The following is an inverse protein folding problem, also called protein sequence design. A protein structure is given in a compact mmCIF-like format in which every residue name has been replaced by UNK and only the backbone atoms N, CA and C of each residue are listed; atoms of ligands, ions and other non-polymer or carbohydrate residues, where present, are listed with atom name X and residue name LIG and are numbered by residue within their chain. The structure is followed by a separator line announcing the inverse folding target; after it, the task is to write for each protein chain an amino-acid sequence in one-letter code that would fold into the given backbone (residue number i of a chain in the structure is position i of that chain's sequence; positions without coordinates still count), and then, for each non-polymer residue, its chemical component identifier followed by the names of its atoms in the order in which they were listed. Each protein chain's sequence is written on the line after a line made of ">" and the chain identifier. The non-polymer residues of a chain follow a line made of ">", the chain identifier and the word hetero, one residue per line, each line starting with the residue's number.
data_IF_709864942497
#
_entry.id   IF_709864942497
#
_cell.length_a   1.000
_cell.length_b   1.000
_cell.length_c   1.000
_cell.angle_alpha   90.00
_cell.angle_beta   90.00
_cell.angle_gamma   90.00
#
_symmetry.space_group_name_H-M   'P 1'
#
loop_
_entity.id
_entity.type
_entity.pdbx_description
1 polymer ?
#
# COMPACT_ATOMS: atom_id res chain seq x y z
N UNK A 1 2.83 11.75 -13.61
CA UNK A 1 3.24 10.25 -13.43
C UNK A 1 4.77 10.34 -14.24
N UNK A 2 5.30 9.75 -13.90
CA UNK A 2 6.55 8.85 -14.99
C UNK A 2 5.77 8.13 -15.61
N UNK A 3 6.10 8.81 -16.89
CA UNK A 3 5.83 7.80 -18.15
C UNK A 3 5.85 6.42 -18.27
N UNK A 4 4.93 5.52 -18.02
CA UNK A 4 4.82 4.20 -17.76
C UNK A 4 5.81 3.05 -18.46
N UNK A 5 6.56 3.90 -19.80
CA UNK A 5 6.98 3.35 -20.80
C UNK A 5 8.28 3.45 -20.57
N UNK A 6 8.73 3.75 -19.70
CA UNK A 6 10.66 3.78 -19.75
C UNK A 6 11.20 3.39 -18.47
N UNK A 7 10.19 2.40 -17.47
CA UNK A 7 11.19 1.51 -16.55
C UNK A 7 10.87 0.46 -16.45
N UNK A 8 12.27 -0.03 -16.39
CA UNK A 8 12.54 -1.58 -16.64
C UNK A 8 11.86 -1.92 -14.87
N UNK A 9 10.95 -2.83 -15.59
CA UNK A 9 10.33 -3.65 -14.40
C UNK A 9 10.95 -4.94 -14.23
N UNK A 10 12.06 -5.71 -14.65
CA UNK A 10 12.21 -6.75 -14.65
C UNK A 10 12.34 -7.79 -13.86
N UNK A 11 12.42 -6.92 -12.64
CA UNK A 11 12.49 -7.34 -11.12
C UNK A 11 10.94 -6.84 -9.71
N UNK A 12 9.79 -6.34 -10.80
CA UNK A 12 8.71 -6.52 -10.23
C UNK A 12 7.92 -7.27 -9.81
N UNK A 13 8.34 -8.84 -9.83
CA UNK A 13 7.69 -10.05 -9.06
C UNK A 13 8.53 -10.09 -7.60
N UNK A 14 10.12 -9.74 -7.39
CA UNK A 14 10.45 -9.37 -6.40
C UNK A 14 10.52 -8.56 -5.02
N UNK A 15 10.28 -7.25 -6.03
CA UNK A 15 10.00 -6.21 -5.40
C UNK A 15 8.49 -5.71 -4.88
N UNK A 16 7.40 -6.62 -5.00
CA UNK A 16 6.00 -6.85 -5.36
C UNK A 16 6.07 -7.91 -3.66
N UNK A 17 6.74 -8.85 -4.53
CA UNK A 17 6.55 -9.98 -3.14
C UNK A 17 7.14 -9.39 -1.50
N UNK A 18 8.58 -8.73 -1.98
CA UNK A 18 9.31 -8.23 -0.62
C UNK A 18 8.36 -7.11 0.10
N UNK A 19 7.65 -6.26 -0.78
CA UNK A 19 6.81 -5.32 -0.58
C UNK A 19 5.89 -5.42 0.48
N UNK A 20 4.94 -6.41 0.21
CA UNK A 20 3.73 -7.53 0.66
C UNK A 20 4.42 -8.22 1.89
N UNK A 21 5.66 -8.80 1.92
CA UNK A 21 6.05 -9.03 3.55
C UNK A 21 6.74 -8.23 4.28
N UNK A 22 7.15 -7.17 3.72
CA UNK A 22 7.19 -6.00 4.65
C UNK A 22 5.98 -5.61 5.32
N UNK A 23 4.95 -5.07 4.32
CA UNK A 23 3.63 -4.66 5.02
C UNK A 23 2.93 -5.24 6.08
N UNK A 24 2.71 -6.88 5.79
CA UNK A 24 2.15 -8.00 6.71
C UNK A 24 3.31 -7.98 7.75
N UNK A 25 4.59 -7.78 8.01
CA UNK A 25 5.73 -7.48 8.96
C UNK A 25 5.51 -6.49 9.85
N UNK A 26 4.73 -5.22 9.40
CA UNK A 26 3.97 -4.13 10.21
C UNK A 26 2.97 -4.17 10.26
N UNK A 27 2.02 -5.77 10.38
CA UNK A 27 0.64 -5.96 10.58
C UNK A 27 -0.22 -5.15 9.49
N UNK A 28 -0.09 -5.46 8.48
CA UNK A 28 -1.48 -4.82 6.99
C UNK A 28 -1.55 -6.47 7.12
N UNK A 29 -3.08 -6.51 6.81
CA UNK A 29 -3.29 -7.69 5.88
C UNK A 29 -3.12 -7.31 4.55
N UNK A 30 -2.31 -8.56 3.91
CA UNK A 30 -1.81 -8.94 2.87
C UNK A 30 -2.18 -10.10 2.00
N UNK A 31 -1.98 -10.65 0.89
CA UNK A 31 -2.59 -12.23 0.29
C UNK A 31 -1.02 -12.54 0.91
N UNK A 32 -1.47 -13.85 0.50
CA UNK A 32 -0.45 -14.79 0.59
C UNK A 32 0.39 -14.70 -1.20
N UNK A 33 1.94 -14.55 -1.08
CA UNK A 33 2.74 -14.33 -2.39
C UNK A 33 3.79 -15.37 -2.54
N UNK A 34 4.11 -16.09 -3.27
CA UNK A 34 5.63 -17.02 -3.35
C UNK A 34 5.40 -16.55 -4.77
N UNK A 35 7.37 -16.73 -5.23
CA UNK A 35 7.85 -16.28 -6.67
C UNK A 35 7.90 -17.77 -6.96
N UNK A 36 7.50 -18.15 -8.13
CA UNK A 36 7.55 -19.17 -8.64
C UNK A 36 8.89 -19.13 -10.25
N UNK A 37 8.77 -20.27 -10.37
CA UNK A 37 9.60 -20.34 -11.81
C UNK A 37 8.99 -21.56 -12.87
N UNK A 38 8.09 -21.22 -13.76
CA UNK A 38 7.64 -21.92 -14.69
C UNK A 38 8.40 -22.37 -16.17
N UNK A 39 9.61 -23.23 -15.97
CA UNK A 39 10.94 -22.95 -16.73
C UNK A 39 11.78 -21.66 -16.43
N UNK A 40 11.69 -20.93 -17.89
CA UNK A 40 12.57 -19.48 -17.44
C UNK A 40 11.78 -18.49 -17.36
N UNK A 41 10.16 -18.68 -16.90
CA UNK A 41 9.28 -17.60 -16.79
C UNK A 41 8.70 -17.50 -15.36
N UNK A 42 9.82 -16.26 -14.68
CA UNK A 42 9.33 -16.45 -13.03
C UNK A 42 7.87 -15.27 -12.86
N UNK A 43 7.31 -15.63 -12.31
CA UNK A 43 6.22 -15.12 -11.76
C UNK A 43 5.56 -15.13 -10.05
N UNK A 44 5.04 -14.13 -9.97
CA UNK A 44 4.87 -13.67 -8.83
C UNK A 44 2.97 -14.55 -8.60
N UNK A 45 2.82 -15.33 -7.77
CA UNK A 45 1.54 -16.14 -7.32
C UNK A 45 1.23 -15.23 -6.52
N UNK A 46 -0.12 -14.71 -6.62
CA UNK A 46 -0.77 -14.16 -5.37
C UNK A 46 -2.15 -14.77 -5.02
N UNK A 47 -2.23 -15.18 -3.89
CA UNK A 47 -3.30 -16.02 -2.98
C UNK A 47 -4.82 -15.08 -3.69
N UNK A 48 -5.88 -15.46 -4.30
CA UNK A 48 -6.94 -14.48 -4.64
C UNK A 48 -7.81 -14.25 -3.30
N UNK A 49 -7.67 -13.12 -2.55
CA UNK A 49 -8.87 -13.37 -1.33
C UNK A 49 -10.24 -12.67 -1.83
N UNK A 50 -10.39 -12.85 -2.75
CA UNK A 50 -11.88 -12.60 -3.54
C UNK A 50 -12.46 -14.12 -3.74
N UNK A 51 -11.67 -15.59 -2.99
CA UNK A 51 -11.78 -16.48 -3.09
C UNK A 51 -12.06 -17.50 -2.03
N UNK A 52 -12.99 -18.26 -1.80
CA UNK A 52 -13.11 -19.02 -0.28
C UNK A 52 -13.22 -20.25 -0.36
N UNK A 53 -12.44 -21.18 -0.76
CA UNK A 53 -13.42 -22.64 -0.11
C UNK A 53 -14.59 -22.68 0.40
N UNK A 54 -15.61 -23.18 0.12
CA UNK A 54 -16.36 -24.43 0.96
C UNK A 54 -16.06 -24.60 1.87
N UNK A 55 -16.40 -25.11 3.42
CA UNK A 55 -15.91 -25.51 4.09
C UNK A 55 -15.53 -26.98 4.24
N UNK A 56 -15.83 -28.12 3.66
CA UNK A 56 -15.91 -29.13 2.89
C UNK A 56 -14.99 -29.11 1.80
N UNK A 57 -14.52 -28.15 1.29
CA UNK A 57 -13.75 -27.51 0.24
C UNK A 57 -14.07 -28.36 -1.23
N UNK A 58 -15.76 -28.66 -1.72
CA UNK A 58 -16.34 -29.24 -2.11
C UNK A 58 -16.00 -27.71 -3.38
N UNK A 59 -16.52 -26.87 -3.42
CA UNK A 59 -16.39 -25.94 -4.25
C UNK A 59 -15.48 -24.40 -3.87
N UNK A 60 -15.04 -23.60 -5.20
CA UNK A 60 -14.89 -22.40 -4.51
C UNK A 60 -15.37 -21.56 -4.72
N UNK A 61 -15.74 -20.53 -3.36
CA UNK A 61 -16.61 -19.69 -3.44
C UNK A 61 -16.03 -18.00 -4.09
N UNK A 62 -17.25 -17.20 -4.99
CA UNK A 62 -16.83 -15.69 -5.28
C UNK A 62 -17.35 -15.06 -4.20
N UNK A 63 -16.35 -14.24 -3.53
CA UNK A 63 -16.43 -12.86 -2.59
C UNK A 63 -16.96 -11.67 -3.83
N UNK A 64 -18.13 -11.09 -3.21
CA UNK A 64 -18.20 -9.79 -4.10
C UNK A 64 -17.38 -9.05 -3.29
N UNK A 65 -16.53 -8.17 -4.74
CA UNK A 65 -16.22 -7.10 -3.86
C UNK A 65 -15.64 -6.12 -5.23
N UNK A 66 -15.70 -4.94 -4.64
CA UNK A 66 -15.17 -3.42 -5.82
C UNK A 66 -14.15 -2.73 -5.51
N UNK A 67 -13.79 -1.65 -6.33
CA UNK A 67 -11.86 -0.95 -5.85
C UNK A 67 -12.55 0.69 -5.78
N UNK A 68 -11.94 1.27 -5.18
CA UNK A 68 -12.13 2.70 -4.44
C UNK A 68 -12.86 3.33 -5.62
N UNK A 69 -12.45 3.17 -7.15
CA UNK A 69 -12.76 4.11 -7.57
C UNK A 69 -14.51 3.51 -8.04
N UNK A 70 -14.72 2.34 -8.22
CA UNK A 70 -16.16 1.70 -8.48
C UNK A 70 -16.89 2.43 -6.99
N UNK A 71 -16.32 2.31 -5.72
CA UNK A 71 -17.26 2.55 -4.68
C UNK A 71 -17.64 3.82 -4.57
N UNK A 72 -16.58 5.07 -5.25
CA UNK A 72 -17.08 6.27 -5.17
C UNK A 72 -17.80 6.92 -6.31
N UNK A 73 -17.71 5.79 -7.23
CA UNK A 73 -18.28 6.66 -8.75
C UNK A 73 -17.49 7.35 -9.63
N UNK A 74 -16.18 7.08 -9.34
CA UNK A 74 -15.27 7.57 -9.90
C UNK A 74 -14.51 6.46 -11.54
N UNK A 75 -14.23 7.23 -12.69
CA UNK A 75 -13.87 7.08 -13.69
C UNK A 75 -13.02 6.01 -13.56
N UNK A 76 -12.06 4.83 -14.37
CA UNK A 76 -11.16 4.21 -14.29
C UNK A 76 -9.74 4.74 -14.22
N UNK A 77 -10.37 5.93 -15.70
CA UNK A 77 -9.03 6.28 -16.18
C UNK A 77 -8.65 7.81 -15.43
N UNK A 78 -8.99 7.92 -14.01
CA UNK A 78 -9.19 9.14 -12.97
C UNK A 78 -8.57 8.49 -11.48
N UNK A 79 -7.87 7.11 -11.88
CA UNK A 79 -7.71 6.17 -11.03
C UNK A 79 -6.63 6.96 -9.71
N UNK A 80 -5.82 8.02 -10.43
CA UNK A 80 -5.02 8.90 -9.35
C UNK A 80 -5.80 10.37 -8.58
N UNK A 81 -5.38 10.49 -7.75
CA UNK A 81 -5.87 11.86 -7.27
C UNK A 81 -6.02 13.16 -7.97
N UNK A 82 -4.77 13.46 -8.37
CA UNK A 82 -4.18 14.31 -8.78
C UNK A 82 -5.01 14.68 -10.25
N UNK A 83 -5.53 13.73 -10.66
CA UNK A 83 -6.60 13.27 -12.20
C UNK A 83 -7.79 13.16 -12.14
N UNK A 84 -8.36 13.52 -10.31
CA UNK A 84 -9.62 13.79 -9.78
C UNK A 84 -10.28 12.32 -9.33
N UNK A 85 -9.18 11.45 -8.93
CA UNK A 85 -9.47 10.08 -8.55
C UNK A 85 -9.37 10.17 -7.01
N UNK A 86 -10.04 9.29 -6.18
CA UNK A 86 -9.89 8.54 -4.76
C UNK A 86 -8.51 9.40 -4.35
N UNK A 87 -8.84 9.86 -3.02
CA UNK A 87 -7.87 10.96 -2.17
C UNK A 87 -8.10 10.15 -0.55
N UNK A 88 -6.94 10.23 0.06
CA UNK A 88 -6.77 9.65 1.38
C UNK A 88 -8.14 10.31 2.20
N UNK A 89 -8.58 11.53 1.64
CA UNK A 89 -9.65 12.09 2.85
C UNK A 89 -10.97 11.08 2.00
N UNK A 90 -11.09 11.56 0.97
CA UNK A 90 -12.59 10.84 0.13
C UNK A 90 -12.59 9.20 1.38
N UNK A 91 -11.70 8.11 0.90
CA UNK A 91 -11.40 7.04 1.49
C UNK A 91 -11.80 6.61 2.88
N UNK A 92 -11.11 7.82 3.90
CA UNK A 92 -11.25 7.90 4.85
C UNK A 92 -13.13 8.02 5.50
N UNK A 93 -13.53 8.86 4.99
CA UNK A 93 -14.63 9.72 4.67
C UNK A 93 -15.65 7.83 4.06
N UNK A 94 -15.21 7.66 3.51
CA UNK A 94 -15.91 6.39 2.85
C UNK A 94 -16.05 5.16 3.82
N UNK A 95 -15.03 5.06 4.61
CA UNK A 95 -14.45 3.82 5.63
C UNK A 95 -14.98 4.10 7.14
N UNK A 96 -15.88 5.57 7.69
CA UNK A 96 -16.91 5.15 7.89
C UNK A 96 -18.04 4.71 8.19
N UNK A 97 -18.61 4.14 7.03
CA UNK A 97 -19.72 2.92 6.72
C UNK A 97 -19.29 1.72 6.81
N UNK A 98 -17.76 1.47 6.91
CA UNK A 98 -17.31 0.08 7.00
C UNK A 98 -18.44 -0.10 8.38
N UNK A 99 -18.63 -1.73 8.31
CA UNK A 99 -18.84 -2.83 9.49
C UNK A 99 -17.83 -2.76 10.62
N UNK A 100 -16.54 -2.49 9.71
CA UNK A 100 -15.44 -2.81 10.75
C UNK A 100 -14.85 -1.04 11.07
N UNK A 101 -15.31 0.11 10.88
CA UNK A 101 -15.07 1.36 10.62
C UNK A 101 -13.92 1.72 11.43
N UNK A 102 -13.82 1.56 12.57
CA UNK A 102 -12.57 1.88 13.45
C UNK A 102 -11.41 1.02 13.10
N UNK A 103 -11.13 -0.37 12.86
CA UNK A 103 -10.07 -0.95 12.46
C UNK A 103 -9.84 -0.83 11.02
N UNK A 104 -11.17 -0.44 10.12
CA UNK A 104 -10.33 -0.63 8.66
C UNK A 104 -9.72 1.17 8.15
N UNK A 105 -10.83 2.22 9.05
CA UNK A 105 -9.47 3.60 8.86
C UNK A 105 -8.26 3.34 9.23
N UNK A 106 -8.35 2.55 10.83
CA UNK A 106 -6.78 2.27 11.54
C UNK A 106 -5.82 1.91 10.41
N UNK A 107 -6.18 0.75 10.19
CA UNK A 107 -5.45 -0.28 8.74
C UNK A 107 -5.10 0.67 7.45
N UNK A 108 -5.89 1.07 6.73
CA UNK A 108 -5.86 2.06 5.56
C UNK A 108 -5.10 3.32 5.76
N UNK A 109 -5.07 4.29 6.99
CA UNK A 109 -3.91 5.24 7.47
C UNK A 109 -2.55 4.24 7.93
N UNK A 110 -2.91 3.45 8.42
CA UNK A 110 -0.90 2.54 8.42
C UNK A 110 -0.46 2.58 7.49
N UNK A 111 -1.59 1.80 6.43
CA UNK A 111 -0.92 1.75 5.09
C UNK A 111 -0.27 2.51 3.82
N UNK A 112 -1.38 3.83 4.20
CA UNK A 112 -0.88 5.22 3.35
C UNK A 112 1.01 5.44 4.39
N UNK A 113 0.97 5.44 5.61
CA UNK A 113 2.01 5.46 6.13
C UNK A 113 3.27 4.90 5.38
N UNK A 114 3.12 3.37 5.40
CA UNK A 114 3.97 2.13 5.16
C UNK A 114 4.20 2.39 3.47
N UNK A 115 3.19 2.91 2.85
CA UNK A 115 3.55 3.06 1.27
C UNK A 115 4.32 4.12 1.43
N UNK A 116 3.76 5.73 1.97
CA UNK A 116 5.74 6.33 2.36
C UNK A 116 7.08 6.04 2.85
N UNK A 117 6.77 5.27 3.77
CA UNK A 117 8.25 4.51 4.18
C UNK A 117 8.36 3.83 2.79
N UNK A 118 7.74 3.42 2.36
CA UNK A 118 8.77 2.02 1.30
C UNK A 118 8.79 2.82 -0.19
N UNK A 119 8.61 4.21 -0.01
CA UNK A 119 8.29 4.88 -1.43
C UNK A 119 7.39 3.88 -2.32
N UNK A 120 6.09 3.93 -2.31
CA UNK A 120 5.11 2.75 -2.93
C UNK A 120 4.10 4.11 -3.44
N UNK A 121 4.66 4.43 -4.80
CA UNK A 121 3.92 5.90 -5.56
C UNK A 121 2.94 5.06 -6.13
N UNK A 122 2.69 4.35 -6.49
CA UNK A 122 1.73 3.76 -7.43
C UNK A 122 -0.10 3.12 -6.94
N UNK A 123 0.48 3.80 -5.20
CA UNK A 123 -1.02 3.62 -4.47
C UNK A 123 -2.34 4.03 -4.72
N UNK A 124 -2.68 3.86 -6.02
CA UNK A 124 -3.94 4.90 -6.33
C UNK A 124 -5.09 3.96 -6.10
N UNK A 125 -6.55 4.64 -6.21
CA UNK A 125 -7.67 4.57 -6.18
C UNK A 125 -8.28 2.97 -6.66
N UNK A 126 -7.61 1.88 -7.54
CA UNK A 126 -7.97 0.82 -7.94
C UNK A 126 -6.79 -0.16 -6.75
N UNK A 127 -5.92 -0.18 -5.80
CA UNK A 127 -5.49 -0.86 -5.12
C UNK A 127 -5.50 -1.06 -3.69
N UNK A 128 -6.97 -0.14 -3.71
CA UNK A 128 -7.80 -0.37 -2.53
C UNK A 128 -9.31 -0.85 -2.69
N UNK A 129 -9.78 -1.96 -2.18
CA UNK A 129 -11.01 -2.66 -2.53
C UNK A 129 -11.44 -2.96 -1.06
N UNK A 130 -13.21 -3.02 -1.54
CA UNK A 130 -14.38 -3.41 0.11
C UNK A 130 -14.58 -4.99 -0.61
N UNK A 131 -14.62 -5.72 0.46
CA UNK A 131 -15.48 -6.38 0.27
C UNK A 131 -17.02 -6.07 0.18
N UNK A 132 -17.82 -6.33 0.08
CA UNK A 132 -19.44 -6.15 0.01
C UNK A 132 -20.01 -7.29 0.71
N UNK A 133 -20.65 -7.03 1.26
CA UNK A 133 -20.96 -8.36 2.53
C UNK A 133 -22.60 -8.02 2.55
N UNK A 134 -22.97 -8.93 3.08
CA UNK A 134 -24.67 -8.84 3.27
C UNK A 134 -25.78 -7.53 3.82
N UNK A 135 -26.53 -7.79 3.49
CA UNK A 135 -27.33 -6.48 4.53
C UNK A 135 -26.59 -4.87 4.19
N UNK A 136 -26.37 -4.88 2.61
CA UNK A 136 -25.39 -3.61 1.92
C UNK A 136 -24.27 -3.26 3.23
N UNK A 137 -23.69 -4.09 3.78
CA UNK A 137 -22.40 -3.82 5.03
C UNK A 137 -21.20 -3.73 3.61
N UNK A 138 -20.06 -3.47 4.38
CA UNK A 138 -18.75 -3.51 3.71
C UNK A 138 -17.93 -3.45 4.21
N UNK A 139 -16.54 -3.94 4.08
CA UNK A 139 -15.39 -3.68 4.81
C UNK A 139 -14.05 -3.83 3.93
N UNK A 140 -12.86 -3.24 4.56
CA UNK A 140 -11.52 -2.91 3.65
C UNK A 140 -11.34 -4.41 3.51
N UNK A 141 -10.41 -4.81 2.22
CA UNK A 141 -10.07 -5.91 1.88
C UNK A 141 -8.50 -5.72 1.73
N UNK A 142 -7.66 -7.21 2.10
CA UNK A 142 -6.01 -6.91 2.28
C UNK A 142 -5.84 -6.17 0.76
N UNK A 143 -4.23 -5.52 1.80
CA UNK A 143 -3.63 -4.61 0.81
C UNK A 143 -3.13 -5.44 -0.27
N UNK A 144 -3.03 -4.90 -1.70
CA UNK A 144 -2.42 -5.75 -2.65
C UNK A 144 -1.65 -4.89 -3.81
N UNK A 145 -0.44 -5.06 -4.93
CA UNK A 145 -0.19 -4.35 -5.63
C UNK A 145 0.49 -3.15 -5.21
N UNK A 146 1.56 -4.00 -4.21
CA UNK A 146 2.55 -2.57 -3.82
C UNK A 146 3.92 -2.79 -4.12
N UNK A 147 4.43 -1.69 -5.19
CA UNK A 147 5.73 -1.76 -5.22
C UNK A 147 6.85 -0.66 -4.74
N UNK A 148 8.01 -0.75 -4.14
CA UNK A 148 8.65 0.61 -3.99
C UNK A 148 9.50 0.66 -5.19
N UNK A 149 9.59 2.31 -5.66
CA UNK A 149 10.11 2.93 -6.53
C UNK A 149 11.69 2.92 -5.88
N UNK A 150 12.06 2.43 -4.57
CA UNK A 150 13.59 2.74 -4.40
C UNK A 150 14.62 2.20 -5.79
N UNK A 151 14.52 0.64 -6.03
CA UNK A 151 15.30 0.42 -6.96
C UNK A 151 15.29 1.09 -8.22
N UNK A 152 14.39 1.69 -8.57
CA UNK A 152 14.47 2.81 -9.08
C UNK A 152 14.99 4.37 -9.45
N UNK A 153 14.91 4.53 -8.02
CA UNK A 153 15.57 5.85 -7.61
C UNK A 153 17.15 5.35 -7.56
N UNK A 154 17.55 4.08 -7.48
CA UNK A 154 19.05 4.04 -7.11
C UNK A 154 19.30 3.53 -8.84
N UNK A 155 19.26 2.85 -9.75
CA UNK A 155 19.43 1.72 -10.71
C UNK A 155 19.18 2.45 -11.91
N UNK A 156 18.16 2.82 -11.85
CA UNK A 156 17.00 3.19 -13.15
C UNK A 156 16.38 5.03 -13.50
N UNK A 157 17.61 5.87 -13.32
CA UNK A 157 17.46 7.27 -13.31
C UNK A 157 16.41 7.86 -12.53
N UNK A 158 15.74 7.32 -11.66
CA UNK A 158 14.50 8.13 -11.08
C UNK A 158 14.59 9.10 -9.92
N UNK A 159 14.70 10.51 -10.95
CA UNK A 159 15.15 11.53 -9.75
C UNK A 159 14.21 11.56 -8.39
N UNK A 160 14.94 11.40 -7.31
CA UNK A 160 14.27 11.46 -6.22
C UNK A 160 13.14 12.93 -5.87
N UNK A 161 13.45 13.93 -6.16
CA UNK A 161 12.96 15.36 -5.76
C UNK A 161 12.14 15.61 -6.62
N UNK A 162 11.48 14.04 -7.91
CA UNK A 162 10.37 14.23 -8.94
C UNK A 162 9.18 13.04 -8.38
N UNK A 163 9.51 12.10 -7.25
CA UNK A 163 8.60 11.32 -6.92
C UNK A 163 7.44 11.72 -6.40
N UNK A 164 6.39 11.34 -6.75
CA UNK A 164 4.88 11.88 -6.20
C UNK A 164 4.22 10.27 -5.88
N UNK A 165 3.96 10.59 -4.57
CA UNK A 165 2.85 9.58 -4.06
C UNK A 165 1.72 9.65 -4.86
N UNK A 166 0.67 8.82 -4.92
CA UNK A 166 -0.72 8.69 -5.86
C UNK A 166 -1.45 9.22 -5.71
N UNK A 167 -1.60 8.97 -3.86
CA UNK A 167 -2.53 10.08 -2.61
C UNK A 167 -1.78 10.98 -2.33
N UNK A 168 -2.46 12.62 -2.27
CA UNK A 168 -1.82 13.60 -1.44
C UNK A 168 -1.76 13.32 0.10
N UNK A 169 -0.89 14.08 0.93
CA UNK A 169 -0.98 14.25 2.25
C UNK A 169 -0.61 16.15 2.20
N UNK A 170 -1.58 16.10 3.62
CA UNK A 170 -2.41 17.19 3.33
C UNK A 170 -1.25 18.21 4.25
N UNK A 171 -0.95 19.38 4.74
CA UNK A 171 -0.53 20.73 5.29
C UNK A 171 -1.35 21.91 5.17
N UNK A 172 -1.07 23.13 4.82
CA UNK A 172 -1.32 24.59 4.19
C UNK A 172 -1.98 23.60 2.87
N UNK A 173 -1.25 23.02 2.28
CA UNK A 173 -1.20 22.73 0.63
C UNK A 173 -1.05 21.26 0.63
N UNK A 174 -2.12 20.31 -0.39
CA UNK A 174 -1.84 19.41 -0.84
C UNK A 174 0.07 18.90 -1.19
N UNK A 175 0.07 18.01 -0.44
CA UNK A 175 1.77 17.54 -0.87
C UNK A 175 1.58 15.95 -1.37
N UNK A 176 2.46 15.71 -2.68
CA UNK A 176 2.68 14.24 -3.47
C UNK A 176 3.87 14.29 -3.43
N UNK A 177 5.00 15.20 -3.38
CA UNK A 177 6.52 14.70 -3.64
C UNK A 177 6.88 13.76 -2.37
N UNK A 178 7.19 12.76 -2.49
CA UNK A 178 7.27 11.81 -1.84
C UNK A 178 8.51 12.37 -0.41
N UNK A 179 9.82 12.92 -1.06
CA UNK A 179 10.71 13.41 -0.11
C UNK A 179 10.38 14.42 1.04
N UNK A 180 9.45 15.59 0.32
CA UNK A 180 8.95 16.60 0.65
C UNK A 180 7.83 16.31 2.07
N UNK A 181 7.22 14.57 1.91
CA UNK A 181 6.30 14.81 2.70
C UNK A 181 6.85 14.40 4.63
N UNK A 182 6.58 14.99 5.93
CA UNK A 182 6.67 15.36 6.60
C UNK A 182 5.83 15.23 7.61
N UNK A 183 6.29 14.57 8.74
CA UNK A 183 5.27 13.50 10.27
C UNK A 183 4.00 14.68 10.60
N UNK A 184 3.83 16.20 10.24
CA UNK A 184 3.03 17.12 10.37
C UNK A 184 2.48 17.07 9.48
N UNK A 185 2.78 16.62 8.16
CA UNK A 185 1.29 16.82 6.93
C UNK A 185 0.79 15.27 7.71
N UNK A 186 1.43 14.53 7.85
CA UNK A 186 0.61 12.81 8.22
C UNK A 186 -0.19 13.30 9.22
N UNK A 187 0.17 13.77 10.48
CA UNK A 187 -1.13 14.38 11.81
C UNK A 187 -1.86 15.52 11.21
N UNK A 188 -2.15 16.18 10.06
CA UNK A 188 -2.77 17.31 9.87
C UNK A 188 -3.50 16.44 8.87
N UNK A 189 -3.20 15.27 7.95
CA UNK A 189 -4.40 14.65 6.94
C UNK A 189 -5.15 14.08 8.29
N UNK A 190 -4.39 13.43 9.29
CA UNK A 190 -5.27 12.38 9.93
C UNK A 190 -6.48 13.53 10.40
N UNK A 191 -5.99 14.95 10.93
CA UNK A 191 -7.50 15.45 11.64
C UNK A 191 -8.02 15.50 10.85
N UNK A 192 -7.78 16.45 9.42
CA UNK A 192 -8.90 16.37 8.49
C UNK A 192 -10.10 14.87 7.88
N UNK A 193 -8.95 13.71 8.72
CA UNK A 193 -9.96 12.47 8.33
C UNK A 193 -10.78 12.34 9.28
N UNK A 194 -10.68 13.16 10.29
CA UNK A 194 -11.52 12.68 11.54
C UNK A 194 -10.87 11.70 12.45
N UNK A 195 -9.46 11.25 12.19
CA UNK A 195 -8.30 10.41 13.11
C UNK A 195 -8.47 11.21 14.56
N UNK A 196 -8.31 11.30 15.76
CA UNK A 196 -7.80 11.12 16.73
C UNK A 196 -6.02 10.91 16.68
N UNK A 197 -5.27 12.25 17.08
CA UNK A 197 -4.14 11.81 17.10
C UNK A 197 -3.25 11.15 18.06
N UNK A 198 -3.55 10.03 18.95
CA UNK A 198 -3.25 8.90 20.22
C UNK A 198 -3.96 7.76 18.63
N UNK A 199 -4.45 7.94 17.64
CA UNK A 199 -4.64 7.02 17.01
C UNK A 199 -3.60 7.01 15.75
N UNK A 200 -3.07 8.57 15.51
CA UNK A 200 -1.84 8.57 14.61
C UNK A 200 -0.61 7.85 15.45
N UNK A 201 -0.67 8.52 16.58
CA UNK A 201 1.01 8.06 17.37
C UNK A 201 0.83 6.47 18.16
N UNK A 202 -0.36 5.72 18.32
CA UNK A 202 -0.60 4.54 18.26
C UNK A 202 0.20 3.84 16.62
N UNK A 203 -0.31 4.37 15.85
CA UNK A 203 0.00 3.33 14.31
C UNK A 203 1.53 3.90 14.19
N UNK A 204 1.92 4.80 15.00
CA UNK A 204 3.73 5.10 14.36
C UNK A 204 4.14 4.50 15.59
N UNK A 205 3.90 3.87 17.02
CA UNK A 205 4.93 3.35 17.92
C UNK A 205 4.53 1.65 17.59
N UNK A 206 3.19 1.21 16.56
CA UNK A 206 3.19 0.19 16.30
C UNK A 206 4.03 -0.32 14.80
N UNK A 207 4.27 0.04 14.03
CA UNK A 207 5.40 0.46 13.00
C UNK A 207 7.04 0.29 13.62
N UNK A 208 7.10 1.48 14.71
CA UNK A 208 8.62 0.99 15.20
C UNK A 208 8.75 0.38 15.73
N UNK A 209 7.96 -0.62 16.38
CA UNK A 209 7.52 -1.91 17.50
C UNK A 209 7.87 -2.89 16.56
N UNK A 210 7.18 -3.01 15.41
CA UNK A 210 7.27 -4.19 14.68
C UNK A 210 8.37 -4.04 13.38
N UNK A 211 9.41 -2.97 13.96
CA UNK A 211 9.95 -2.68 12.46
C UNK A 211 11.16 -3.51 12.85
N UNK A 212 11.46 -4.21 14.01
CA UNK A 212 12.80 -5.50 13.73
C UNK A 212 12.48 -6.69 13.06
N UNK A 213 11.10 -6.84 12.95
CA UNK A 213 10.57 -8.14 11.97
C UNK A 213 10.50 -7.90 10.40
N UNK A 214 11.36 -6.84 9.92
CA UNK A 214 11.71 -7.16 8.99
C UNK A 214 13.25 -7.90 8.83
N UNK A 215 13.59 -7.83 9.48
CA UNK A 215 15.20 -8.69 9.35
C UNK A 215 14.74 -10.40 9.41
N UNK A 216 13.48 -10.71 9.60
CA UNK A 216 12.91 -11.96 9.38
C UNK A 216 12.37 -12.45 8.08
N UNK A 217 12.51 -11.53 7.40
CA UNK A 217 11.86 -11.72 5.60
C UNK A 217 12.76 -12.53 5.11
N UNK A 218 12.94 -13.30 4.56
CA UNK A 218 13.81 -14.13 4.19
C UNK A 218 13.53 -13.93 2.69
N UNK A 219 14.77 -12.93 2.20
CA UNK A 219 15.29 -12.15 0.92
C UNK A 219 16.70 -12.92 0.46
N UNK A 220 16.59 -14.72 1.15
CA UNK A 220 17.23 -15.76 0.41
C UNK A 220 17.08 -15.32 -1.40
N UNK A 221 18.06 -15.39 -2.48
CA UNK A 221 17.77 -15.48 -3.84
C UNK A 221 17.19 -14.58 -4.51
N UNK A 222 17.04 -13.83 -3.54
CA UNK A 222 16.59 -12.30 -4.33
C UNK A 222 17.38 -11.34 -5.19
N UNK A 223 17.73 -10.17 -5.59
CA UNK A 223 18.23 -9.96 -6.46
C UNK A 223 18.89 -8.56 -5.21
N UNK A 224 20.29 -8.49 -5.28
CA UNK A 224 20.10 -6.84 -4.22
C UNK A 224 19.81 -5.83 -4.84
N UNK A 225 19.90 -5.62 -5.96
CA UNK A 225 19.43 -4.52 -7.06
C UNK A 225 18.05 -4.72 -6.44
N UNK A 226 17.12 -5.27 -5.70
CA UNK A 226 15.90 -4.74 -5.32
C UNK A 226 15.89 -4.87 -3.80
N UNK A 227 16.29 -6.17 -2.91
CA UNK A 227 16.60 -6.16 -1.51
C UNK A 227 17.08 -4.97 -0.80
N UNK A 228 18.51 -4.55 -1.58
CA UNK A 228 19.30 -3.61 -0.86
C UNK A 228 18.39 -1.75 -1.19
N UNK A 229 18.27 -1.72 -2.03
CA UNK A 229 17.64 -0.04 -2.32
C UNK A 229 16.20 0.21 -0.91
N UNK A 230 15.55 -1.10 -0.88
CA UNK A 230 14.33 -0.98 -0.40
C UNK A 230 14.35 -1.03 0.98
N UNK A 231 15.54 -2.31 1.45
CA UNK A 231 16.04 -2.05 3.61
C UNK A 231 16.79 -0.57 3.78
N UNK A 232 17.46 0.06 2.52
CA UNK A 232 18.43 1.39 3.00
C UNK A 232 17.39 2.79 2.71
N UNK A 233 16.51 2.20 2.00
CA UNK A 233 15.23 3.74 2.16
C UNK A 233 14.41 3.32 2.79
N UNK A 234 14.06 2.26 3.51
CA UNK A 234 12.81 1.90 4.60
C UNK A 234 13.53 2.40 5.38
N UNK A 235 15.02 2.39 6.41
CA UNK A 235 15.85 2.48 7.29
C UNK A 235 16.26 4.09 7.25
N UNK A 236 16.07 4.73 6.32
CA UNK A 236 16.37 6.55 6.24
C UNK A 236 14.77 6.58 5.95
N UNK A 237 13.57 6.30 5.59
CA UNK A 237 12.62 6.53 6.21
C UNK A 237 12.31 6.41 8.20
N UNK A 238 12.51 5.41 8.47
CA UNK A 238 11.97 5.15 9.58
C UNK A 238 12.81 5.86 10.56
N UNK A 239 13.67 6.79 10.05
CA UNK A 239 14.47 7.50 11.09
C UNK A 239 13.74 8.83 11.36
N UNK A 240 12.74 9.30 10.35
CA UNK A 240 11.78 10.06 10.24
C UNK A 240 10.78 10.13 11.14
N UNK A 241 10.14 9.09 11.65
CA UNK A 241 9.09 8.77 12.56
C UNK A 241 10.10 7.70 14.09
N UNK A 242 10.96 7.70 14.43
CA UNK A 242 11.77 7.00 15.67
C UNK A 242 11.84 8.92 16.33
#
# INVERSE_FOLDING_TARGET
>A
MVAQGQLDLSGSCENEWLCLNIMKAFGLPVPRSQIQYFGEIKVLIVERFDRRWSENRSWLIRLPQEDMCQALNIAPARKYENDGGPSILQIMSLLNGSSSAQADRKQFFKAQIVFWLLCAIDGHGKNFSLFLEQENRYRLTPFYDVMSAYPLIKYNGLQKQKVKMAMAWHGENKHYLWDKIQLRHIFNTAKLAGLAKETVEDILHEISALYPRISEINTHGLPDEIVVPIFMGLEMQMKKIS
#
